data_IF_287437672211
#
_entry.id   IF_287437672211
#
_cell.length_a   1.000
_cell.length_b   1.000
_cell.length_c   1.000
_cell.angle_alpha   90.00
_cell.angle_beta   90.00
_cell.angle_gamma   90.00
#
_symmetry.space_group_name_H-M   'P 1'
#
loop_
_entity.id
_entity.type
_entity.pdbx_description
1 polymer ?
#
# COMPACT_ATOMS: atom_id res chain seq x y z
N UNK A 1 -11.09 10.77 -7.77
CA UNK A 1 -10.12 10.58 -6.99
C UNK A 1 -8.54 10.52 -8.16
N UNK A 2 -7.44 11.27 -7.68
CA UNK A 2 -6.38 11.60 -8.52
C UNK A 2 -5.88 9.95 -8.83
N UNK A 3 -5.62 9.74 -9.55
CA UNK A 3 -4.48 8.85 -10.02
C UNK A 3 -3.23 9.22 -10.04
N UNK A 4 -2.22 8.46 -9.02
CA UNK A 4 -0.73 9.12 -8.86
C UNK A 4 0.05 8.31 -9.65
N UNK A 5 -0.44 8.27 -11.23
CA UNK A 5 0.40 7.41 -12.12
C UNK A 5 1.72 7.32 -11.97
N UNK A 6 2.47 8.65 -11.53
CA UNK A 6 3.98 8.45 -11.50
C UNK A 6 4.47 7.44 -10.39
N UNK A 7 3.38 6.87 -9.37
CA UNK A 7 4.26 5.93 -8.73
C UNK A 7 3.56 4.51 -8.94
N UNK A 8 2.34 3.96 -9.65
CA UNK A 8 1.83 3.28 -10.26
C UNK A 8 2.37 2.96 -11.19
N UNK A 9 2.81 3.97 -11.89
CA UNK A 9 4.10 2.97 -13.46
C UNK A 9 4.99 2.59 -13.00
N UNK A 10 5.85 3.43 -11.39
CA UNK A 10 6.77 2.58 -10.98
C UNK A 10 6.51 1.00 -10.48
N UNK A 11 6.05 1.37 -9.69
CA UNK A 11 5.02 -0.08 -9.08
C UNK A 11 4.71 -1.40 -10.03
N UNK A 12 4.35 -0.66 -11.00
CA UNK A 12 3.83 -1.73 -12.10
C UNK A 12 4.43 -2.76 -12.43
N UNK A 13 5.84 -2.39 -12.75
CA UNK A 13 6.82 -3.21 -13.01
C UNK A 13 6.98 -4.46 -12.46
N UNK A 14 6.55 -4.05 -11.31
CA UNK A 14 6.89 -5.26 -10.20
C UNK A 14 5.66 -5.74 -9.58
N UNK A 15 4.42 -6.05 -10.22
CA UNK A 15 3.52 -6.77 -10.03
C UNK A 15 3.29 -7.94 -10.13
N UNK A 16 4.17 -8.87 -11.19
CA UNK A 16 4.32 -10.08 -10.98
C UNK A 16 5.76 -10.53 -10.46
N UNK A 17 6.60 -9.94 -9.83
CA UNK A 17 7.82 -10.48 -9.00
C UNK A 17 7.09 -10.91 -7.69
N UNK A 18 8.46 -11.82 -7.50
CA UNK A 18 8.94 -12.29 -6.03
C UNK A 18 8.98 -11.30 -4.53
N UNK A 19 9.43 -10.34 -5.38
CA UNK A 19 9.72 -9.09 -4.37
C UNK A 19 8.27 -8.61 -3.94
N UNK A 20 8.44 -8.35 -2.41
CA UNK A 20 7.63 -7.81 -1.30
C UNK A 20 7.45 -6.10 -1.85
N UNK A 21 6.33 -5.57 -2.32
CA UNK A 21 6.55 -4.58 -2.79
C UNK A 21 5.29 -3.67 -1.60
N UNK A 22 6.56 -2.80 -0.83
CA UNK A 22 6.67 -1.96 0.32
C UNK A 22 6.34 -0.37 -0.13
N UNK A 23 5.28 0.08 0.12
CA UNK A 23 4.49 1.16 0.36
C UNK A 23 4.88 2.06 1.24
N UNK A 24 5.70 2.90 1.55
CA UNK A 24 6.13 3.74 2.86
C UNK A 24 6.03 5.06 2.58
N UNK A 25 5.15 6.13 3.55
CA UNK A 25 5.37 7.54 3.34
C UNK A 25 4.37 7.69 5.29
N UNK A 26 4.84 9.17 5.14
CA UNK A 26 4.07 9.99 5.99
C UNK A 26 2.57 9.66 6.67
N UNK A 27 1.81 9.49 7.43
CA UNK A 27 0.25 8.91 7.48
C UNK A 27 -0.40 10.19 6.89
N UNK A 28 -1.23 10.21 6.19
CA UNK A 28 -2.29 10.23 5.56
C UNK A 28 -1.85 11.32 3.40
N UNK A 29 -0.06 10.75 3.02
CA UNK A 29 0.57 11.07 2.29
C UNK A 29 -0.69 10.42 0.76
N UNK A 30 -1.47 9.30 1.20
CA UNK A 30 -2.02 8.83 -0.13
C UNK A 30 -1.59 7.34 -0.40
N UNK A 31 -1.05 6.31 0.09
CA UNK A 31 -0.57 4.98 0.50
C UNK A 31 -1.50 4.33 0.06
N UNK A 32 -2.78 4.06 1.19
CA UNK A 32 -3.90 2.91 0.97
C UNK A 32 -4.79 3.68 -0.69
N UNK A 33 -4.58 4.70 -0.87
CA UNK A 33 -4.83 4.64 -2.38
C UNK A 33 -4.37 4.56 -3.44
N UNK A 34 -2.92 4.47 -3.55
CA UNK A 34 -2.24 3.94 -4.29
C UNK A 34 -2.21 2.38 -4.70
N UNK A 35 -2.13 1.94 -3.03
CA UNK A 35 -2.72 0.61 -2.90
C UNK A 35 -4.12 0.09 -3.68
N UNK A 36 -4.98 0.85 -3.87
CA UNK A 36 -6.56 0.78 -3.99
C UNK A 36 -6.13 0.84 -5.57
N UNK A 37 -5.51 2.06 -6.36
CA UNK A 37 -5.58 1.72 -7.77
C UNK A 37 -4.30 0.82 -8.32
N UNK A 38 -3.57 0.60 -7.80
CA UNK A 38 -3.46 -0.50 -8.09
C UNK A 38 -3.97 -2.24 -8.19
N UNK A 39 -4.72 -2.54 -6.98
CA UNK A 39 -5.39 -3.28 -6.85
C UNK A 39 -6.86 -3.15 -8.23
N UNK A 40 -6.90 -2.14 -8.44
CA UNK A 40 -7.97 -2.28 -9.64
C UNK A 40 -7.73 -2.43 -10.91
N UNK A 41 -6.43 -1.74 -10.61
CA UNK A 41 -5.70 -2.23 -12.35
C UNK A 41 -5.74 -3.94 -12.49
N UNK A 42 -5.56 -4.53 -11.63
CA UNK A 42 -4.90 -6.06 -11.24
C UNK A 42 -6.27 -6.49 -11.46
N UNK A 43 -7.38 -6.14 -10.86
CA UNK A 43 -9.17 -6.37 -10.92
C UNK A 43 -9.40 -6.71 -12.34
N UNK A 44 -8.98 -5.99 -13.40
CA UNK A 44 -8.57 -6.13 -14.63
C UNK A 44 -8.11 -7.53 -15.54
N UNK A 45 -7.77 -7.89 -14.54
CA UNK A 45 -6.95 -8.99 -15.01
C UNK A 45 -7.18 -10.62 -14.39
N UNK A 46 -7.41 -10.60 -13.02
CA UNK A 46 -7.89 -11.52 -12.03
C UNK A 46 -8.67 -11.11 -10.99
N UNK A 47 -9.22 -12.05 -10.57
CA UNK A 47 -10.42 -12.19 -8.81
C UNK A 47 -9.67 -12.96 -8.36
N UNK A 48 -8.34 -13.17 -7.92
CA UNK A 48 -7.58 -13.73 -6.90
C UNK A 48 -6.74 -12.80 -6.50
N UNK A 49 -7.34 -11.61 -5.55
CA UNK A 49 -7.43 -10.87 -4.63
C UNK A 49 -7.82 -10.78 -3.54
N UNK A 50 -6.80 -10.87 -2.33
CA UNK A 50 -6.79 -10.68 -1.34
C UNK A 50 -6.53 -9.38 -0.64
N UNK A 51 -7.67 -8.28 0.02
CA UNK A 51 -6.90 -7.09 0.81
C UNK A 51 -7.65 -6.74 1.92
N UNK A 52 -7.02 -6.50 2.89
CA UNK A 52 -7.05 -6.20 4.23
C UNK A 52 -6.87 -4.68 4.60
N UNK A 53 -7.46 -4.34 5.41
CA UNK A 53 -6.99 -2.68 6.07
C UNK A 53 -7.33 -3.27 7.57
N UNK A 54 -5.79 -2.71 8.20
CA UNK A 54 -5.61 -3.28 9.39
C UNK A 54 -5.87 -2.08 10.34
N UNK A 55 -6.45 -0.94 9.62
CA UNK A 55 -6.94 0.40 10.83
C UNK A 55 -8.62 0.04 10.68
N UNK A 56 -9.17 -1.06 10.07
CA UNK A 56 -10.60 -1.52 10.12
C UNK A 56 -10.43 -2.52 11.37
N UNK A 57 -11.17 -2.61 12.23
CA UNK A 57 -11.14 -3.53 13.51
C UNK A 57 -11.87 -4.47 12.90
N UNK A 58 -12.60 -5.07 11.93
CA UNK A 58 -13.31 -5.99 11.24
C UNK A 58 -12.21 -6.80 10.09
N UNK A 59 -11.30 -6.10 10.04
CA UNK A 59 -10.23 -6.98 9.17
C UNK A 59 -8.96 -7.05 10.01
N UNK A 60 -8.68 -6.14 11.16
CA UNK A 60 -7.52 -6.80 12.45
C UNK A 60 -8.37 -8.00 12.76
N UNK A 61 -9.51 -8.03 13.06
CA UNK A 61 -10.26 -9.09 13.46
C UNK A 61 -10.15 -10.79 12.81
N UNK A 62 -9.63 -10.00 11.40
CA UNK A 62 -10.13 -11.86 10.78
C UNK A 62 -8.48 -12.30 10.64
N UNK A 63 -7.45 -11.45 11.30
CA UNK A 63 -5.98 -11.87 11.22
C UNK A 63 -4.83 -10.77 12.12
N UNK A 64 -5.40 -11.04 12.94
CA UNK A 64 -4.60 -9.99 14.20
C UNK A 64 -3.14 -10.49 14.60
N UNK A 65 -2.52 -11.73 14.20
CA UNK A 65 -1.33 -12.07 14.39
C UNK A 65 -0.49 -12.97 12.88
N UNK A 66 0.58 -13.49 13.25
CA UNK A 66 1.09 -14.12 11.71
C UNK A 66 0.30 -15.01 11.16
N UNK A 67 -0.01 -15.74 12.59
CA UNK A 67 -0.60 -17.05 12.30
C UNK A 67 -2.27 -17.47 11.54
N UNK A 68 -3.26 -16.30 12.43
CA UNK A 68 -3.97 -15.80 11.42
C UNK A 68 -4.24 -15.20 10.25
N UNK A 69 -3.00 -14.55 10.08
CA UNK A 69 -2.84 -13.82 8.70
C UNK A 69 -2.56 -14.78 7.39
N UNK A 70 -1.79 -15.61 7.37
CA UNK A 70 -1.16 -17.04 6.97
C UNK A 70 -2.25 -17.62 6.34
N UNK A 71 -3.03 -18.05 7.87
CA UNK A 71 -3.96 -18.91 7.77
C UNK A 71 -5.27 -18.31 6.47
N UNK A 72 -5.85 -17.02 6.94
CA UNK A 72 -6.55 -16.15 5.76
C UNK A 72 -6.78 -16.07 4.53
N UNK A 73 -5.32 -15.94 4.38
CA UNK A 73 -4.60 -16.12 2.68
C UNK A 73 -5.05 -17.01 2.28
N UNK A 74 -4.40 -18.38 3.23
CA UNK A 74 -4.45 -19.92 2.23
C UNK A 74 -6.06 -19.89 2.33
N UNK A 75 -6.92 -19.97 3.13
CA UNK A 75 -7.97 -19.86 3.11
C UNK A 75 -9.21 -19.48 1.75
N UNK A 76 -8.10 -18.02 1.76
CA UNK A 76 -9.29 -17.63 0.94
C UNK A 76 -8.70 -17.52 -0.75
N UNK A 77 -7.47 -17.83 -0.75
CA UNK A 77 -6.72 -17.60 -2.11
C UNK A 77 -7.58 -18.89 -3.19
N UNK A 78 -7.51 -18.28 -4.18
CA UNK A 78 -7.52 -19.38 -5.38
C UNK A 78 -6.26 -19.92 -6.26
N UNK A 79 -6.75 -21.27 -7.05
CA UNK A 79 -5.37 -21.56 -7.38
C UNK A 79 -4.77 -20.70 -8.88
N UNK A 80 -3.62 -20.52 -9.03
CA UNK A 80 -3.02 -19.23 -9.99
C UNK A 80 -2.64 -18.47 -9.17
N UNK A 81 -1.91 -17.08 -9.25
CA UNK A 81 -1.47 -15.84 -9.09
C UNK A 81 -2.30 -15.41 -8.37
N UNK A 82 -2.23 -15.18 -7.46
CA UNK A 82 -2.75 -14.41 -5.98
C UNK A 82 -2.32 -13.14 -5.57
N UNK A 83 -2.94 -11.80 -5.51
CA UNK A 83 -2.16 -10.55 -5.83
C UNK A 83 -2.76 -10.40 -3.78
N UNK A 84 -2.20 -10.00 -2.88
CA UNK A 84 -2.21 -10.20 -1.15
C UNK A 84 -1.94 -7.96 -1.26
N UNK A 85 -2.95 -7.43 -0.67
CA UNK A 85 -2.56 -6.25 -0.38
C UNK A 85 -3.06 -6.15 1.15
N UNK A 86 -2.15 -5.80 1.93
CA UNK A 86 -1.88 -5.54 3.37
C UNK A 86 -2.07 -4.29 3.75
N UNK A 87 -3.03 -3.41 3.86
CA UNK A 87 -2.50 -1.98 4.29
C UNK A 87 -2.67 -1.63 5.77
N UNK A 88 -1.67 -0.79 6.20
CA UNK A 88 -1.16 -0.48 7.80
C UNK A 88 -1.05 -1.73 8.64
N UNK A 89 -0.11 -2.77 7.82
CA UNK A 89 0.12 -4.36 8.04
C UNK A 89 0.92 -3.96 9.76
N UNK A 90 1.11 -2.85 9.64
CA UNK A 90 2.12 -2.86 11.35
C UNK A 90 1.56 -3.09 12.73
N UNK A 91 -0.02 -3.22 12.07
CA UNK A 91 -1.21 -3.25 13.53
C UNK A 91 -1.26 -4.94 13.62
N UNK A 92 -0.72 -5.43 12.63
CA UNK A 92 -0.78 -6.79 12.96
C UNK A 92 0.49 -7.38 13.72
N UNK A 93 0.63 -8.28 14.76
CA UNK A 93 1.47 -8.60 15.24
C UNK A 93 2.39 -9.80 14.78
N UNK A 94 3.54 -9.27 14.54
CA UNK A 94 4.50 -10.30 13.85
C UNK A 94 4.23 -10.83 12.43
N UNK A 95 3.77 -9.42 12.11
CA UNK A 95 3.48 -9.38 10.48
C UNK A 95 4.77 -9.56 9.32
N UNK A 96 6.06 -9.47 9.96
CA UNK A 96 6.88 -9.75 9.09
C UNK A 96 7.54 -11.63 8.61
N UNK A 97 6.82 -11.90 10.01
CA UNK A 97 7.21 -13.24 9.93
C UNK A 97 5.71 -13.87 8.96
N UNK A 98 4.35 -13.49 8.93
CA UNK A 98 3.94 -14.04 7.93
C UNK A 98 3.71 -13.61 6.84
N UNK A 99 5.08 -12.14 6.55
CA UNK A 99 4.86 -11.78 4.91
C UNK A 99 6.32 -12.99 4.34
N UNK A 100 7.02 -13.06 5.36
CA UNK A 100 8.01 -13.84 4.96
C UNK A 100 7.54 -15.22 4.71
N UNK A 101 6.75 -15.59 5.33
CA UNK A 101 6.06 -17.23 5.53
C UNK A 101 5.64 -17.38 4.16
N UNK A 102 4.36 -16.37 3.33
CA UNK A 102 3.54 -15.77 2.57
C UNK A 102 4.54 -15.85 1.07
N UNK A 103 5.75 -15.44 1.21
CA UNK A 103 6.37 -15.06 -0.21
C UNK A 103 7.09 -16.40 -0.47
N UNK A 104 7.11 -17.20 0.36
CA UNK A 104 7.72 -18.60 -0.12
C UNK A 104 7.35 -19.21 -1.30
N UNK A 105 5.77 -18.97 -1.14
CA UNK A 105 4.80 -19.06 -2.63
C UNK A 105 5.16 -18.26 -3.65
N UNK A 106 5.74 -18.63 -4.64
CA UNK A 106 5.88 -17.96 -5.67
C UNK A 106 4.60 -17.49 -6.27
N UNK A 107 3.70 -18.21 -6.48
CA UNK A 107 2.57 -17.57 -6.84
C UNK A 107 1.73 -16.20 -5.66
N UNK A 108 2.63 -16.19 -5.19
CA UNK A 108 1.75 -14.69 -4.00
C UNK A 108 2.50 -13.89 -4.34
N UNK A 109 1.84 -12.36 -4.84
CA UNK A 109 2.47 -11.51 -5.21
C UNK A 109 2.15 -10.18 -4.10
N UNK A 110 3.35 -9.68 -2.81
CA UNK A 110 2.79 -9.48 -2.00
C UNK A 110 2.59 -8.06 -1.85
N UNK A 111 1.80 -6.96 -1.77
CA UNK A 111 1.88 -5.61 -1.08
C UNK A 111 1.77 -4.94 0.03
N UNK A 112 2.39 -4.19 0.48
CA UNK A 112 2.16 -3.88 1.99
C UNK A 112 2.10 -2.09 2.14
N UNK A 113 2.00 -1.56 3.04
CA UNK A 113 1.81 -0.07 3.37
C UNK A 113 1.89 -0.11 4.60
N UNK A 114 2.47 0.92 5.25
CA UNK A 114 2.56 1.38 6.22
C UNK A 114 3.31 2.54 7.15
N UNK A 115 3.61 3.34 7.98
CA UNK A 115 3.87 4.32 8.40
C UNK A 115 6.03 4.26 8.41
N UNK A 116 6.42 4.96 8.10
CA UNK A 116 7.84 4.95 7.59
C UNK A 116 8.68 4.65 9.24
N UNK A 117 8.22 4.71 10.16
CA UNK A 117 8.78 4.43 11.50
C UNK A 117 8.73 3.44 12.08
N UNK A 118 7.70 2.61 11.70
CA UNK A 118 7.31 1.14 12.05
C UNK A 118 7.70 -0.25 10.79
N UNK A 119 7.66 0.65 8.98
CA UNK A 119 8.10 -0.75 8.04
C UNK A 119 9.65 -0.31 8.04
N UNK A 120 9.90 0.64 8.37
CA UNK A 120 11.96 0.59 8.00
C UNK A 120 12.74 0.56 9.26
N UNK A 121 12.20 0.11 10.31
CA UNK A 121 12.76 -0.29 11.10
C UNK A 121 14.25 -1.10 11.04
N UNK A 122 15.64 -1.04 11.48
CA UNK A 122 16.31 -1.71 10.97
C UNK A 122 16.26 -3.30 11.17
N UNK A 123 15.54 -3.50 12.04
CA UNK A 123 14.94 -5.23 12.80
C UNK A 123 14.41 -5.84 11.46
N UNK A 124 13.09 -4.86 10.77
CA UNK A 124 12.59 -5.55 9.89
C UNK A 124 13.08 -5.33 8.51
N UNK A 125 14.10 -4.20 7.87
CA UNK A 125 15.23 -4.33 6.94
C UNK A 125 15.67 -5.20 6.95
N UNK A 126 16.54 -5.54 7.91
CA UNK A 126 17.32 -7.02 8.24
C UNK A 126 16.67 -8.32 8.07
N UNK A 127 15.26 -8.66 8.03
CA UNK A 127 14.59 -9.89 8.26
C UNK A 127 13.88 -9.73 6.66
N UNK A 128 13.72 -8.46 5.72
CA UNK A 128 13.10 -8.72 4.44
C UNK A 128 14.46 -8.39 3.75
N UNK A 129 15.92 -8.66 4.62
CA UNK A 129 16.78 -7.98 3.28
C UNK A 129 17.14 -8.64 1.81
N UNK A 130 17.11 -7.76 1.10
CA UNK A 130 17.30 -8.61 -0.54
C UNK A 130 15.86 -9.11 -0.89
N UNK A 131 14.86 -8.83 -0.17
CA UNK A 131 13.09 -9.47 -0.38
C UNK A 131 12.58 -8.77 -0.77
N UNK A 132 12.31 -7.27 -0.73
CA UNK A 132 11.36 -6.21 -0.98
C UNK A 132 12.06 -5.38 -1.94
N UNK A 133 10.98 -4.54 -2.65
CA UNK A 133 11.60 -3.15 -2.95
C UNK A 133 10.32 -2.13 -2.68
N UNK A 134 10.93 -1.24 -1.96
CA UNK A 134 10.43 0.06 -1.16
C UNK A 134 9.93 0.96 -2.59
N UNK A 135 8.67 1.87 -2.15
CA UNK A 135 8.37 2.82 -3.22
C UNK A 135 7.69 4.08 -1.72
N UNK A 136 8.61 5.18 -1.90
CA UNK A 136 8.47 6.51 -0.78
C UNK A 136 7.56 7.34 -1.27
N UNK A 137 6.06 6.69 -0.48
CA UNK A 137 5.17 8.37 -1.31
C UNK A 137 5.29 8.99 -0.29
N UNK A 138 4.43 9.95 -1.42
CA UNK A 138 5.47 12.02 -0.50
C UNK A 138 3.74 12.20 -0.53
N UNK A 139 3.17 12.92 0.02
CA UNK A 139 2.21 14.35 -0.01
C UNK A 139 1.93 14.46 -1.56
N UNK A 140 1.53 15.08 -1.71
CA UNK A 140 1.03 15.70 -3.15
C UNK A 140 2.46 16.84 -3.40
N UNK A 141 2.44 16.99 -4.45
CA UNK A 141 3.15 17.80 -5.07
C UNK A 141 2.15 18.80 -5.48
N UNK A 142 3.15 20.62 -5.89
CA UNK A 142 2.14 21.11 -6.23
C UNK A 142 1.68 21.13 -7.39
N UNK A 143 2.14 20.47 -8.17
CA UNK A 143 1.21 20.17 -9.70
C UNK A 143 0.16 19.16 -9.52
N UNK A 144 0.57 17.89 -8.78
CA UNK A 144 -0.64 16.89 -8.51
C UNK A 144 -1.75 17.82 -7.26
N UNK A 145 -1.42 18.84 -6.91
CA UNK A 145 -2.52 19.33 -6.06
C UNK A 145 -3.07 20.25 -6.93
N UNK A 146 -2.66 21.15 -8.30
CA UNK A 146 -3.27 21.47 -9.27
C UNK A 146 -4.54 20.96 -10.22
N UNK A 147 -3.78 19.61 -10.49
CA UNK A 147 -4.62 18.29 -10.93
C UNK A 147 -6.00 18.48 -9.92
N UNK A 148 -5.40 18.10 -8.63
CA UNK A 148 -6.94 17.80 -8.16
C UNK A 148 -7.59 18.71 -7.64
N UNK A 149 -7.51 19.90 -7.50
CA UNK A 149 -8.07 21.19 -7.20
C UNK A 149 -8.95 21.46 -8.33
N UNK A 150 -8.47 20.79 -9.84
CA UNK A 150 -9.02 21.48 -10.80
C UNK A 150 -10.51 20.12 -11.35
N UNK A 151 -10.02 18.99 -10.71
CA UNK A 151 -11.34 17.74 -10.42
C UNK A 151 -12.41 18.34 -9.53
N UNK A 152 -12.18 19.23 -9.09
CA UNK A 152 -13.14 19.33 -7.82
C UNK A 152 -13.16 21.15 -7.62
N UNK A 153 -13.46 21.67 -9.04
CA UNK A 153 -13.12 22.82 -9.32
C UNK A 153 -13.23 23.92 -7.86
N UNK A 154 -11.74 23.80 -7.35
CA UNK A 154 -11.18 24.69 -6.42
C UNK A 154 -10.15 25.32 -6.84
N UNK A 155 -9.59 26.31 -7.24
CA UNK A 155 -8.20 27.45 -6.66
C UNK A 155 -7.90 26.83 -6.00
N UNK A 156 -6.24 27.08 -6.13
CA UNK A 156 -5.39 26.83 -5.16
C UNK A 156 -3.76 27.58 -5.82
N UNK A 157 -3.76 29.27 -5.08
CA UNK A 157 -2.14 29.73 -5.40
C UNK A 157 -0.62 28.79 -4.65
N UNK A 158 0.09 29.19 -5.36
CA UNK A 158 1.40 28.57 -4.90
C UNK A 158 1.75 29.13 -3.31
N UNK A 159 0.98 30.42 -3.34
CA UNK A 159 1.13 30.48 -1.22
C UNK A 159 0.24 29.62 -0.75
N UNK A 160 -0.71 28.98 -1.17
CA UNK A 160 -1.16 28.25 -0.63
C UNK A 160 -0.79 26.98 -0.28
N UNK A 161 -0.25 26.46 -1.18
CA UNK A 161 0.66 25.53 -1.38
C UNK A 161 2.22 25.46 0.00
N UNK A 162 2.37 26.35 -0.36
CA UNK A 162 4.17 26.94 0.87
C UNK A 162 3.30 26.90 2.24
N UNK A 163 2.30 27.22 2.42
CA UNK A 163 1.34 27.82 3.78
C UNK A 163 0.96 26.10 4.41
N UNK A 164 0.27 25.23 3.56
CA UNK A 164 -0.44 24.40 3.96
C UNK A 164 0.17 22.92 3.59
N UNK A 165 1.02 22.82 2.52
CA UNK A 165 1.60 21.58 2.00
C UNK A 165 0.54 21.06 1.39
N UNK A 166 1.21 19.59 0.93
CA UNK A 166 0.67 18.74 0.02
C UNK A 166 0.00 17.76 0.60
N UNK A 167 -0.51 18.23 1.78
CA UNK A 167 -1.63 16.37 2.12
C UNK A 167 -2.71 16.92 1.85
N UNK A 168 -3.31 15.52 1.30
CA UNK A 168 -4.31 15.10 0.60
C UNK A 168 -5.74 15.20 1.48
N UNK A 169 -5.57 14.81 2.33
CA UNK A 169 -6.80 15.35 3.94
C UNK A 169 -7.53 16.61 4.00
N UNK A 170 -6.25 17.37 3.86
CA UNK A 170 -6.54 19.16 4.09
C UNK A 170 -7.62 19.36 2.48
N UNK A 171 -7.74 18.50 1.75
CA UNK A 171 -9.14 19.13 0.76
C UNK A 171 -10.25 18.24 0.75
N UNK A 172 -10.51 17.95 2.16
CA UNK A 172 -11.73 16.85 2.39
C UNK A 172 -12.71 17.76 2.93
N UNK A 173 -12.45 19.32 3.01
CA UNK A 173 -13.52 20.19 4.10
C UNK A 173 -13.88 21.38 3.16
#
# INVERSE_FOLDING_TARGET
MIKREKYIKQIRNFYDSDLIKVLVGIRRCGKSVILQSIMEEIKSKTNNIIYLNFEKTNDLMKASNAVELVEYVNRNRKDGKCYIFLDEVQEVDDWQIAVKDLRLDSKNSIFITGSNSKLLSSEILTLLSGRFVSFRIRPFSYKEILEFCNEINREITPMDYVIWGGFPARFNF
#
